data_IF_727400218354
#
_entry.id   IF_727400218354
#
_cell.length_a   1.000
_cell.length_b   1.000
_cell.length_c   1.000
_cell.angle_alpha   90.00
_cell.angle_beta   90.00
_cell.angle_gamma   90.00
#
_symmetry.space_group_name_H-M   'P 1'
#
loop_
_entity.id
_entity.type
_entity.pdbx_description
1 polymer ?
#
# COMPACT_ATOMS: atom_id res chain seq x y z
N UNK A 1 16.79 -12.37 3.57
CA UNK A 1 17.35 -11.30 3.23
C UNK A 1 16.85 -10.64 2.59
N UNK A 2 17.10 -9.30 2.90
CA UNK A 2 16.23 -7.69 2.01
C UNK A 2 16.89 -8.18 0.48
N UNK A 3 15.98 -7.51 0.04
CA UNK A 3 16.29 -7.36 -1.48
C UNK A 3 17.25 -6.33 -2.26
N UNK A 4 18.33 -6.93 -2.75
CA UNK A 4 19.42 -6.22 -3.39
C UNK A 4 18.15 -4.72 -3.93
N UNK A 5 19.27 -3.38 -4.45
CA UNK A 5 18.66 -2.09 -4.94
C UNK A 5 17.94 -2.62 -6.27
N UNK A 6 19.03 -3.27 -6.91
CA UNK A 6 19.03 -3.62 -8.39
C UNK A 6 17.60 -4.53 -8.60
N UNK A 7 17.55 -5.57 -7.32
CA UNK A 7 16.43 -6.46 -7.97
C UNK A 7 15.35 -6.09 -7.66
N UNK A 8 15.39 -4.57 -6.67
CA UNK A 8 13.95 -4.13 -6.01
C UNK A 8 13.33 -3.19 -7.65
N UNK A 9 14.47 -2.44 -8.09
CA UNK A 9 14.20 -1.26 -8.83
C UNK A 9 13.95 -2.00 -10.31
N UNK A 10 14.57 -3.24 -10.69
CA UNK A 10 13.81 -4.24 -11.78
C UNK A 10 12.68 -4.80 -11.82
N UNK A 11 12.06 -5.06 -10.54
CA UNK A 11 10.94 -5.45 -10.19
C UNK A 11 9.33 -4.45 -10.39
N UNK A 12 10.02 -3.45 -9.56
CA UNK A 12 9.26 -2.41 -9.27
C UNK A 12 9.05 -1.57 -10.80
N UNK A 13 10.03 -1.53 -11.93
CA UNK A 13 9.68 -1.50 -13.11
C UNK A 13 8.76 -2.61 -13.87
N UNK A 14 9.44 -3.34 -14.16
CA UNK A 14 7.95 -4.63 -14.59
C UNK A 14 6.68 -3.99 -13.88
N UNK A 15 6.70 -4.05 -12.60
CA UNK A 15 5.10 -4.00 -11.78
C UNK A 15 4.15 -3.09 -11.99
N UNK A 16 5.15 -1.95 -11.95
CA UNK A 16 4.51 -0.22 -12.56
C UNK A 16 4.13 0.21 -14.01
N UNK A 17 4.84 -0.82 -14.60
CA UNK A 17 5.09 -0.61 -16.21
C UNK A 17 5.53 0.93 -16.89
N UNK A 18 6.34 1.48 -15.58
CA UNK A 18 6.85 3.16 -16.07
C UNK A 18 8.72 2.59 -15.90
N UNK A 19 9.11 3.77 -17.17
CA UNK A 19 10.04 3.68 -17.19
C UNK A 19 11.20 4.46 -16.96
N UNK A 20 10.82 5.37 -15.90
CA UNK A 20 11.16 6.70 -15.34
C UNK A 20 12.18 6.47 -14.27
N UNK A 21 13.35 5.74 -14.83
CA UNK A 21 14.51 5.08 -14.40
C UNK A 21 14.72 5.55 -13.11
N UNK A 22 15.37 6.73 -12.89
CA UNK A 22 15.67 8.04 -11.73
C UNK A 22 14.68 8.15 -10.68
N UNK A 23 12.91 8.35 -11.22
CA UNK A 23 12.60 9.03 -9.69
C UNK A 23 12.02 8.08 -9.25
N UNK A 24 11.77 6.88 -9.93
CA UNK A 24 11.76 4.91 -9.44
C UNK A 24 12.41 4.94 -8.65
N UNK A 25 13.85 4.82 -9.02
CA UNK A 25 15.10 4.51 -8.41
C UNK A 25 14.90 4.87 -6.82
N UNK A 26 14.74 6.37 -6.84
CA UNK A 26 15.00 7.48 -5.62
C UNK A 26 13.49 6.88 -4.72
N UNK A 27 12.20 6.34 -4.96
CA UNK A 27 11.74 6.12 -4.35
C UNK A 27 11.80 4.64 -3.82
N UNK A 28 12.22 3.77 -4.80
CA UNK A 28 12.61 2.29 -4.21
C UNK A 28 14.08 2.37 -3.00
N UNK A 29 14.30 3.21 -3.18
CA UNK A 29 15.94 3.63 -2.01
C UNK A 29 15.42 3.87 -1.14
N UNK A 30 14.34 5.14 -1.27
CA UNK A 30 13.74 5.62 0.04
C UNK A 30 12.64 4.38 0.22
N UNK A 31 12.36 3.90 0.02
CA UNK A 31 11.26 2.76 0.65
C UNK A 31 12.21 1.60 1.57
N UNK A 32 13.27 1.51 0.77
CA UNK A 32 13.99 0.36 1.38
C UNK A 32 14.95 0.67 2.34
N UNK A 33 15.57 1.89 2.38
CA UNK A 33 16.04 2.37 3.53
C UNK A 33 15.51 2.63 4.81
N UNK A 34 14.48 3.16 4.51
CA UNK A 34 13.11 3.57 5.76
C UNK A 34 12.38 2.65 6.12
N UNK A 35 12.43 0.78 5.97
CA UNK A 35 11.14 0.44 6.31
C UNK A 35 12.81 -0.44 7.44
N UNK A 36 11.33 -0.38 8.58
CA UNK A 36 11.61 -1.67 9.48
C UNK A 36 11.53 -2.81 9.53
N UNK A 37 10.89 -3.28 8.33
CA UNK A 37 10.38 -4.89 7.96
C UNK A 37 10.53 -5.07 6.71
N UNK A 38 11.30 -5.67 5.54
CA UNK A 38 11.61 -6.00 4.14
C UNK A 38 11.44 -7.40 4.28
N UNK A 39 10.10 -7.78 3.38
CA UNK A 39 10.26 -9.15 3.20
C UNK A 39 10.45 -9.24 1.34
N UNK A 40 10.72 -9.64 0.93
CA UNK A 40 11.35 -10.40 -0.33
C UNK A 40 10.24 -11.83 -0.80
N UNK A 41 9.55 -12.21 -1.83
CA UNK A 41 9.66 -13.62 -1.91
C UNK A 41 10.51 -13.54 -3.50
N UNK A 42 10.61 -15.23 -3.45
CA UNK A 42 11.93 -15.69 -4.44
C UNK A 42 11.16 -16.82 -5.20
N UNK A 43 11.29 -17.09 -5.98
CA UNK A 43 11.20 -18.15 -7.29
C UNK A 43 12.34 -18.91 -7.60
N UNK A 44 12.94 -20.02 -6.93
CA UNK A 44 13.96 -20.63 -7.39
C UNK A 44 15.28 -18.92 -6.95
N UNK A 45 16.10 -18.58 -8.63
CA UNK A 45 16.83 -17.69 -8.29
C UNK A 45 16.39 -16.16 -8.43
N UNK A 46 15.26 -16.11 -8.63
CA UNK A 46 14.24 -14.91 -9.13
C UNK A 46 13.62 -14.50 -7.94
N UNK A 47 13.65 -13.17 -7.47
CA UNK A 47 13.11 -12.07 -6.88
C UNK A 47 11.44 -11.68 -7.66
N UNK A 48 10.73 -12.13 -6.76
CA UNK A 48 8.66 -12.25 -7.64
C UNK A 48 8.20 -11.30 -6.79
N UNK A 49 9.08 -10.83 -5.43
CA UNK A 49 8.08 -9.63 -5.18
C UNK A 49 9.00 -8.60 -3.88
N UNK A 50 8.67 -7.88 -2.93
CA UNK A 50 8.26 -7.04 -2.12
C UNK A 50 7.28 -6.78 -1.48
N UNK A 51 7.48 -6.78 0.07
CA UNK A 51 6.65 -5.53 0.46
C UNK A 51 7.59 -5.00 1.66
N UNK A 52 7.77 -4.04 1.71
CA UNK A 52 7.90 -2.67 3.26
C UNK A 52 7.33 -2.17 3.55
N UNK A 53 7.28 -2.53 5.09
CA UNK A 53 6.84 -2.16 6.41
C UNK A 53 7.61 -0.94 7.45
N UNK A 54 6.69 -0.35 7.53
CA UNK A 54 7.06 0.87 8.82
C UNK A 54 6.05 0.60 9.81
N UNK A 55 6.89 0.50 11.18
CA UNK A 55 6.12 0.88 12.26
C UNK A 55 5.71 2.17 12.77
N UNK A 56 4.83 2.96 12.85
CA UNK A 56 4.87 4.50 13.16
C UNK A 56 4.73 4.59 14.42
N UNK A 57 3.73 3.93 15.00
CA UNK A 57 3.31 4.19 16.17
C UNK A 57 3.28 2.90 16.54
N UNK A 58 2.78 2.30 18.35
CA UNK A 58 2.85 0.81 18.88
C UNK A 58 1.95 0.05 18.35
N UNK A 59 0.50 0.75 17.43
CA UNK A 59 -0.60 0.46 16.94
C UNK A 59 -0.87 0.38 15.68
N UNK A 60 0.60 1.25 15.11
CA UNK A 60 0.00 1.51 13.88
C UNK A 60 0.97 1.00 13.01
N UNK A 61 0.79 -0.23 11.83
CA UNK A 61 1.98 -0.73 11.20
C UNK A 61 1.25 0.19 9.64
N UNK A 62 2.70 0.83 9.24
CA UNK A 62 2.47 1.12 7.50
C UNK A 62 3.29 -0.03 6.77
N UNK A 63 2.40 0.17 6.08
CA UNK A 63 3.03 -0.50 4.31
C UNK A 63 3.29 0.82 3.33
N UNK A 64 4.42 0.40 3.36
CA UNK A 64 5.04 1.73 2.81
C UNK A 64 5.03 1.39 0.94
N UNK A 65 5.32 0.48 0.97
CA UNK A 65 5.43 -0.44 -0.52
C UNK A 65 5.30 -1.83 -0.66
N UNK A 66 4.79 -2.33 -1.87
CA UNK A 66 4.86 -3.49 -2.11
C UNK A 66 4.87 -3.63 -3.70
N UNK A 67 5.39 -4.51 -4.28
CA UNK A 67 5.41 -4.87 -5.87
C UNK A 67 5.44 -6.26 -5.72
N UNK A 68 4.42 -7.26 -6.64
CA UNK A 68 4.40 -8.69 -6.64
C UNK A 68 4.42 -8.45 -8.30
N UNK A 69 5.12 -9.45 -8.94
CA UNK A 69 5.42 -9.71 -10.03
C UNK A 69 4.03 -10.51 -10.85
N UNK A 70 3.00 -9.82 -11.78
CA UNK A 70 2.39 -10.60 -12.24
C UNK A 70 1.34 -11.50 -12.29
N UNK A 71 2.57 -12.66 -12.38
CA UNK A 71 2.14 -14.15 -11.89
C UNK A 71 1.91 -14.38 -10.78
N UNK A 72 2.16 -13.75 -10.16
CA UNK A 72 2.17 -13.82 -8.66
C UNK A 72 1.05 -13.06 -7.97
N UNK A 73 0.98 -12.57 -8.75
CA UNK A 73 -0.74 -11.51 -7.65
C UNK A 73 -1.69 -12.07 -7.45
N UNK A 74 -2.27 -12.31 -6.76
CA UNK A 74 -3.64 -12.50 -5.84
C UNK A 74 -2.97 -13.75 -5.03
N UNK A 75 -2.13 -14.23 -4.45
CA UNK A 75 -1.36 -15.31 -3.94
C UNK A 75 -1.87 -15.53 -3.27
N UNK A 76 -2.35 -14.34 -2.12
CA UNK A 76 -1.59 -13.93 -0.78
C UNK A 76 -0.46 -13.43 -0.49
N UNK A 77 0.51 -13.09 -0.88
CA UNK A 77 1.57 -12.88 -0.62
C UNK A 77 2.08 -11.16 0.37
N UNK A 78 1.53 -10.60 -0.30
CA UNK A 78 1.39 -9.18 0.81
C UNK A 78 0.74 -9.13 1.81
N UNK A 79 -0.20 -10.44 2.21
CA UNK A 79 -1.31 -10.45 3.14
C UNK A 79 -0.52 -11.40 4.03
N UNK A 80 0.29 -12.49 3.89
CA UNK A 80 1.13 -13.45 4.79
C UNK A 80 2.22 -12.21 5.53
N UNK A 81 2.70 -11.37 4.28
CA UNK A 81 3.41 -10.30 4.96
C UNK A 81 3.27 -9.53 6.11
N UNK A 82 2.31 -8.95 6.01
CA UNK A 82 1.74 -7.80 6.73
C UNK A 82 0.58 -8.90 7.95
N UNK A 83 0.71 -9.94 7.74
CA UNK A 83 -0.23 -10.69 9.04
C UNK A 83 1.21 -11.08 9.92
N UNK A 84 2.41 -11.34 9.08
CA UNK A 84 3.57 -11.80 9.96
C UNK A 84 4.19 -10.98 10.82
N UNK A 85 4.08 -9.48 10.58
CA UNK A 85 4.66 -8.36 11.22
C UNK A 85 3.65 -8.10 12.28
N UNK A 86 1.83 -8.14 11.82
CA UNK A 86 1.10 -7.65 12.84
C UNK A 86 1.17 -8.67 13.85
N UNK A 87 1.45 -10.05 14.27
CA UNK A 87 1.45 -11.16 15.18
C UNK A 87 2.50 -10.65 15.67
N UNK A 88 3.61 -10.31 15.23
CA UNK A 88 5.27 -10.37 16.40
C UNK A 88 5.21 -8.72 16.60
N UNK A 89 4.54 -7.69 16.46
CA UNK A 89 4.40 -6.22 16.87
C UNK A 89 3.05 -5.92 17.68
N UNK A 90 2.13 -7.12 17.48
CA UNK A 90 0.86 -6.50 18.11
C UNK A 90 -0.21 -5.54 17.40
N UNK A 91 -0.10 -4.84 16.36
CA UNK A 91 -0.66 -3.69 15.64
C UNK A 91 -2.34 -3.49 15.29
N UNK A 92 -2.70 -3.13 15.63
CA UNK A 92 -4.20 -2.63 15.55
C UNK A 92 -4.84 -2.34 14.21
N UNK A 93 -3.65 -1.48 13.81
CA UNK A 93 -3.95 -0.86 12.13
C UNK A 93 -2.98 -0.50 11.64
N UNK A 94 -3.41 -1.27 10.50
CA UNK A 94 -2.29 -0.81 9.01
C UNK A 94 -2.47 0.43 7.95
N UNK A 95 -2.17 1.12 8.14
CA UNK A 95 -2.06 2.14 6.65
C UNK A 95 -1.20 2.14 6.04
N UNK A 96 -1.73 2.63 4.89
CA UNK A 96 -1.17 2.80 3.23
C UNK A 96 -1.65 3.40 1.97
N UNK A 97 -1.11 4.39 1.61
CA UNK A 97 -1.22 5.10 0.44
C UNK A 97 -1.45 4.48 -0.64
N UNK A 98 -2.55 4.66 -1.50
CA UNK A 98 -2.42 4.17 -2.59
C UNK A 98 -3.48 4.85 -4.03
N UNK A 99 -3.18 4.83 -5.27
CA UNK A 99 -4.23 5.23 -6.47
C UNK A 99 -4.87 3.70 -6.77
N UNK A 100 -4.51 2.90 -5.94
CA UNK A 100 -5.23 1.70 -6.93
C UNK A 100 -6.15 1.22 -5.99
N UNK A 101 -7.55 1.35 -6.65
CA UNK A 101 -8.47 0.23 -6.17
C UNK A 101 -8.18 -1.38 -5.63
N UNK A 102 -7.33 -1.79 -6.27
CA UNK A 102 -6.85 -3.25 -6.09
C UNK A 102 -5.96 -3.54 -4.72
N UNK A 103 -5.21 -2.39 -4.71
CA UNK A 103 -4.85 -2.41 -3.19
C UNK A 103 -5.80 -2.32 -1.81
N UNK A 104 -6.60 -0.88 -2.18
CA UNK A 104 -7.66 -1.26 -1.21
C UNK A 104 -8.68 -2.39 -0.99
N UNK A 105 -9.08 -2.71 -2.02
CA UNK A 105 -9.84 -4.17 -2.35
C UNK A 105 -8.85 -5.82 -1.58
N UNK A 106 -7.73 -5.37 -1.85
CA UNK A 106 -6.82 -6.51 -1.32
C UNK A 106 -6.87 -6.24 0.10
N UNK A 107 -6.69 -5.13 0.74
CA UNK A 107 -6.90 -4.87 2.32
C UNK A 107 -7.67 -4.83 2.94
N UNK A 108 -8.90 -4.67 1.90
CA UNK A 108 -10.30 -5.12 2.53
C UNK A 108 -10.43 -6.43 3.03
N UNK A 109 -9.63 -7.78 2.58
CA UNK A 109 -9.91 -9.31 2.35
C UNK A 109 -8.89 -9.81 3.60
N UNK A 110 -8.50 -8.85 4.41
CA UNK A 110 -7.77 -9.11 5.35
C UNK A 110 -7.93 -8.25 7.05
N UNK A 111 -8.67 -6.55 6.74
CA UNK A 111 -8.84 -6.37 7.57
C UNK A 111 -10.39 -6.46 7.95
N UNK A 112 -10.70 -6.48 9.33
CA UNK A 112 -12.46 -6.13 9.38
C UNK A 112 -12.96 -4.75 9.12
N UNK A 113 -12.07 -3.82 8.92
CA UNK A 113 -12.82 -2.34 8.50
C UNK A 113 -11.39 -1.81 7.73
N UNK A 114 -12.27 -0.83 6.66
CA UNK A 114 -11.56 0.03 6.12
C UNK A 114 -12.31 1.02 6.00
N UNK A 115 -10.97 2.09 5.79
CA UNK A 115 -11.46 3.26 5.74
C UNK A 115 -10.87 4.35 4.44
N UNK A 116 -11.12 5.09 4.09
CA UNK A 116 -12.28 5.28 3.11
C UNK A 116 -13.13 4.25 2.99
N UNK A 117 -14.67 3.69 3.13
CA UNK A 117 -15.42 2.75 2.43
C UNK A 117 -16.75 3.48 1.83
N UNK A 118 -17.29 3.01 0.81
CA UNK A 118 -18.29 3.17 0.18
C UNK A 118 -19.19 3.61 1.20
N UNK A 119 -20.33 4.32 1.58
CA UNK A 119 -21.98 4.72 2.25
C UNK A 119 -21.24 4.30 3.61
N UNK A 120 -19.93 4.00 4.26
CA UNK A 120 -19.93 4.31 5.88
C UNK A 120 -19.27 5.84 6.26
N UNK A 121 -20.11 6.32 7.65
CA UNK A 121 -19.16 7.20 8.41
C UNK A 121 -18.28 6.89 8.90
N UNK A 122 -16.88 7.69 9.04
CA UNK A 122 -15.46 7.42 9.35
C UNK A 122 -15.76 7.66 11.22
N UNK A 123 -15.41 6.61 11.89
CA UNK A 123 -15.72 6.95 13.13
C UNK A 123 -14.35 7.54 13.99
N UNK A 124 -14.63 8.36 14.97
CA UNK A 124 -13.46 9.12 15.88
C UNK A 124 -12.28 8.42 15.96
N UNK A 125 -12.39 7.25 16.10
CA UNK A 125 -10.99 6.56 16.25
C UNK A 125 -10.41 6.75 15.28
N UNK A 126 -10.50 5.92 14.19
CA UNK A 126 -9.97 6.26 12.58
C UNK A 126 -9.67 8.00 12.45
N UNK A 127 -10.54 8.95 12.51
CA UNK A 127 -9.58 10.26 12.87
C UNK A 127 -8.77 10.27 13.86
N UNK A 128 -8.85 10.21 14.81
CA UNK A 128 -7.38 10.01 16.17
C UNK A 128 -6.46 9.61 14.73
N UNK A 129 -6.54 8.04 14.64
CA UNK A 129 -5.37 7.29 13.98
C UNK A 129 -4.94 8.41 12.75
N UNK A 130 -6.09 8.85 11.96
CA UNK A 130 -5.48 9.65 10.55
C UNK A 130 -4.56 10.92 11.29
N UNK A 131 -4.59 11.74 12.57
CA UNK A 131 -4.16 13.11 12.77
C UNK A 131 -2.92 12.62 13.60
N UNK A 132 -2.35 11.60 13.69
CA UNK A 132 -1.23 10.61 14.37
C UNK A 132 -0.34 10.59 12.94
N UNK A 133 -0.66 10.03 12.28
CA UNK A 133 -0.05 9.56 10.98
C UNK A 133 0.27 10.52 9.73
N UNK A 134 -0.47 11.76 9.90
CA UNK A 134 -1.08 13.14 9.14
C UNK A 134 0.57 13.43 8.42
N UNK A 135 1.53 13.59 9.33
CA UNK A 135 2.89 14.10 8.93
C UNK A 135 3.66 12.87 8.12
N UNK A 136 3.53 11.80 8.15
CA UNK A 136 4.16 11.06 7.77
C UNK A 136 3.73 10.22 6.44
N UNK A 137 2.38 9.95 6.55
CA UNK A 137 1.37 9.27 5.56
C UNK A 137 0.57 10.30 5.22
N UNK A 138 0.39 11.57 5.27
CA UNK A 138 -0.26 12.64 4.60
C UNK A 138 -1.76 12.74 4.98
N UNK A 139 -2.56 13.62 4.26
CA UNK A 139 -3.82 13.97 4.35
C UNK A 139 -4.99 12.88 4.51
N UNK A 140 -6.03 12.40 5.42
CA UNK A 140 -6.94 11.42 4.96
C UNK A 140 -8.36 11.79 4.83
N UNK A 141 -8.70 11.32 4.05
CA UNK A 141 -8.91 10.22 3.13
C UNK A 141 -7.67 10.75 1.92
N UNK A 142 -7.93 11.70 1.66
CA UNK A 142 -6.97 12.04 0.13
C UNK A 142 -6.06 13.03 0.11
N UNK A 143 -4.78 13.17 0.12
CA UNK A 143 -3.39 13.46 -0.20
C UNK A 143 -3.27 13.86 -1.71
N UNK A 144 -3.74 15.22 -2.16
CA UNK A 144 -4.08 15.89 -3.28
C UNK A 144 -2.65 15.99 -4.11
N UNK A 145 -2.51 15.31 -5.49
CA UNK A 145 -1.39 15.40 -5.62
C UNK A 145 0.23 15.12 -5.45
N UNK A 146 -0.06 13.96 -4.57
CA UNK A 146 1.02 13.27 -4.21
C UNK A 146 2.24 12.56 -4.86
N UNK A 147 1.60 11.93 -5.92
CA UNK A 147 2.44 11.33 -6.71
C UNK A 147 2.75 12.79 -8.19
N UNK A 148 2.47 13.57 -7.86
CA UNK A 148 2.87 14.71 -9.30
C UNK A 148 2.32 14.49 -10.71
N UNK A 149 1.67 13.06 -10.13
CA UNK A 149 1.06 12.49 -11.64
C UNK A 149 0.55 11.14 -11.35
N UNK A 150 0.66 10.37 -12.39
CA UNK A 150 0.53 8.85 -12.52
C UNK A 150 1.49 8.32 -11.97
N UNK A 151 0.82 7.56 -10.66
CA UNK A 151 1.89 6.22 -10.06
C UNK A 151 2.14 5.03 -11.11
N UNK A 152 0.99 4.69 -11.92
CA UNK A 152 0.51 3.20 -12.74
C UNK A 152 0.84 4.03 -14.49
N UNK A 153 1.12 3.11 -15.58
CA UNK A 153 1.11 3.41 -16.56
C UNK A 153 -0.33 3.61 -17.10
N UNK A 154 -0.79 2.57 -16.40
CA UNK A 154 -2.86 3.12 -16.99
C UNK A 154 -3.45 2.61 -15.35
N UNK A 155 -4.36 3.42 -15.28
CA UNK A 155 -5.13 3.54 -14.30
C UNK A 155 -5.51 2.80 -13.94
N UNK A 156 -5.77 1.49 -12.82
CA UNK A 156 -6.37 0.60 -12.15
C UNK A 156 -7.75 0.69 -12.69
N UNK A 157 -8.54 -0.35 -13.18
CA UNK A 157 -9.75 -0.67 -13.10
C UNK A 157 -10.36 -1.84 -12.37
N UNK A 158 -11.66 -1.48 -11.78
CA UNK A 158 -12.22 -2.95 -10.95
C UNK A 158 -13.52 -3.23 -11.79
N UNK A 159 -14.08 -4.34 -11.71
CA UNK A 159 -14.83 -4.72 -12.22
C UNK A 159 -16.74 -4.14 -12.10
N UNK A 160 -16.43 -4.09 -10.97
CA UNK A 160 -17.38 -3.98 -9.99
C UNK A 160 -17.68 -2.06 -10.06
N UNK A 161 -18.71 -1.88 -11.17
CA UNK A 161 -18.72 -0.51 -11.77
C UNK A 161 -19.23 0.97 -10.54
N UNK A 162 -20.05 0.27 -9.66
CA UNK A 162 -20.03 0.99 -8.51
C UNK A 162 -19.31 1.18 -7.71
N UNK A 163 -18.19 0.07 -7.30
CA UNK A 163 -17.03 0.27 -6.63
C UNK A 163 -16.11 1.04 -7.46
N UNK A 164 -16.02 1.12 -8.84
CA UNK A 164 -15.21 1.90 -9.10
C UNK A 164 -15.66 3.40 -9.64
N UNK A 165 -16.54 4.02 -9.07
CA UNK A 165 -17.13 5.05 -9.74
C UNK A 165 -16.51 5.23 -8.11
N UNK A 166 -17.02 4.70 -7.17
CA UNK A 166 -16.67 5.98 -5.78
C UNK A 166 -15.50 5.87 -5.46
N UNK A 167 -14.55 4.90 -6.25
CA UNK A 167 -12.90 5.27 -6.18
C UNK A 167 -12.78 6.60 -6.80
N UNK A 168 -12.51 6.53 -8.33
CA UNK A 168 -13.08 7.30 -9.17
C UNK A 168 -13.69 8.76 -8.43
N UNK A 169 -14.30 8.93 -7.47
CA UNK A 169 -14.76 10.06 -7.28
C UNK A 169 -14.14 10.45 -5.87
N UNK A 170 -12.94 9.58 -5.14
CA UNK A 170 -12.66 9.89 -4.72
C UNK A 170 -10.94 10.22 -4.61
N UNK A 171 -10.31 9.58 -6.45
CA UNK A 171 -8.99 10.05 -6.12
C UNK A 171 -9.04 9.99 -7.78
N UNK A 172 -7.92 11.38 -8.19
CA UNK A 172 -7.61 11.81 -9.14
C UNK A 172 -6.32 11.14 -9.94
N UNK A 173 -6.53 10.31 -10.16
CA UNK A 173 -5.72 9.52 -10.97
C UNK A 173 -4.72 10.28 -12.06
N UNK A 174 -5.07 11.06 -12.92
CA UNK A 174 -4.28 12.51 -13.74
C UNK A 174 -3.47 13.34 -12.84
N UNK A 175 -4.08 14.07 -11.77
CA UNK A 175 -3.38 15.00 -11.03
C UNK A 175 -2.30 14.45 -9.68
N UNK A 176 -2.50 12.92 -9.53
CA UNK A 176 -1.58 12.21 -8.78
C UNK A 176 -1.87 12.08 -7.46
N UNK A 177 -3.53 12.08 -7.05
CA UNK A 177 -4.13 11.93 -5.75
C UNK A 177 -3.45 10.58 -5.11
N UNK A 178 -3.46 10.79 -3.80
CA UNK A 178 -2.81 9.35 -2.98
C UNK A 178 -4.26 9.24 -2.17
N UNK A 179 -4.88 8.09 -2.56
CA UNK A 179 -5.93 7.98 -0.70
C UNK A 179 -4.64 7.52 0.38
N UNK A 180 -5.06 8.11 1.34
CA UNK A 180 -4.88 7.50 2.62
C UNK A 180 -5.98 6.76 3.53
N UNK A 181 -5.68 5.10 3.08
CA UNK A 181 -6.13 3.73 3.46
C UNK A 181 -5.80 3.10 4.85
N UNK A 182 -7.14 3.20 5.84
CA UNK A 182 -6.84 2.65 7.39
C UNK A 182 -7.43 1.59 7.46
N UNK A 183 -6.97 0.57 7.80
CA UNK A 183 -7.75 -0.75 8.04
C UNK A 183 -7.30 -0.68 9.22
N UNK A 184 -8.63 -1.56 9.95
CA UNK A 184 -8.61 -2.47 11.44
C UNK A 184 -8.35 -3.94 11.31
N UNK A 185 -6.74 -4.30 11.78
CA UNK A 185 -7.28 -5.97 11.82
C UNK A 185 -8.04 -6.71 12.39
N UNK A 186 -8.52 -7.86 12.24
CA UNK A 186 -9.51 -8.48 13.60
C UNK A 186 -8.60 -8.67 14.50
N UNK A 187 -9.59 -8.65 15.39
CA UNK A 187 -9.15 -8.89 17.12
C UNK A 187 -7.71 -10.12 17.22
N UNK A 188 -6.22 -10.13 17.73
CA UNK A 188 -5.99 -11.51 17.82
C UNK A 188 -6.89 -12.38 18.86
N UNK A 189 -7.05 -13.55 17.55
CA UNK A 189 -7.72 -14.96 18.26
C UNK A 189 -6.78 -16.23 18.77
#
# INVERSE_FOLDING_TARGET
>A
MPPSKADALDLAKRVFGIDQGEVLGAEVDERLMNADVVFSFVNGDTMIGFVTLERLFDDVLYLTGAAIDPPYQGQGLTKQAIRQVQQEIHTRYLVFRTQSIHAWKLAHSYCDEIYPSPGTVVPGYIDEVAGRIKNKVGVFPVTSGHYGGKKFHAKPIHADSILQTWWDGLCDFEHGDAVVCIGVFPAFG
#
